data_IF_960650999125
#
_entry.id   IF_960650999125
#
_cell.length_a   1.000
_cell.length_b   1.000
_cell.length_c   1.000
_cell.angle_alpha   90.00
_cell.angle_beta   90.00
_cell.angle_gamma   90.00
#
_symmetry.space_group_name_H-M   'P 1'
#
loop_
_entity.id
_entity.type
_entity.pdbx_description
1 polymer ?
#
# COMPACT_ATOMS: atom_id res chain seq x y z
N UNK A 1 -1.56 -24.96 17.49
CA UNK A 1 -2.23 -24.60 18.08
C UNK A 1 -2.61 -22.78 17.39
N UNK A 2 -3.52 -22.60 17.11
CA UNK A 2 -3.58 -21.59 16.39
C UNK A 2 -3.04 -20.53 17.66
N UNK A 3 -2.25 -18.92 17.38
CA UNK A 3 -1.80 -18.22 17.63
C UNK A 3 -2.90 -16.88 18.07
N UNK A 4 -3.04 -15.96 19.04
CA UNK A 4 -3.47 -14.61 18.24
C UNK A 4 -2.96 -14.21 17.49
N UNK A 5 -2.99 -13.82 16.43
CA UNK A 5 -1.75 -13.32 15.51
C UNK A 5 -1.73 -11.93 15.03
N UNK A 6 -3.36 -11.99 15.22
CA UNK A 6 -3.58 -9.99 14.79
C UNK A 6 -2.85 -9.30 16.35
N UNK A 7 -3.31 -10.07 17.28
CA UNK A 7 -2.99 -9.01 18.59
C UNK A 7 -1.19 -9.11 18.70
N UNK A 8 -0.90 -10.18 18.02
CA UNK A 8 1.02 -10.31 18.56
C UNK A 8 1.52 -9.40 17.10
N UNK A 9 0.95 -9.45 15.79
CA UNK A 9 1.05 -7.78 14.59
C UNK A 9 1.04 -7.07 15.35
N UNK A 10 0.19 -6.34 15.86
CA UNK A 10 -0.85 -5.16 16.33
C UNK A 10 0.29 -4.49 17.27
N UNK A 11 0.64 -5.35 18.52
CA UNK A 11 1.56 -5.16 19.53
C UNK A 11 3.20 -4.91 18.89
N UNK A 12 3.51 -5.97 18.20
CA UNK A 12 4.79 -6.02 17.36
C UNK A 12 5.22 -4.85 16.30
N UNK A 13 3.74 -4.64 16.30
CA UNK A 13 4.69 -3.56 14.99
C UNK A 13 4.47 -1.72 15.86
N UNK A 14 3.41 -1.71 16.86
CA UNK A 14 3.53 -1.08 17.58
C UNK A 14 4.36 0.48 17.52
N UNK A 15 5.73 0.02 17.58
CA UNK A 15 6.96 0.89 17.94
C UNK A 15 7.11 1.09 16.64
N UNK A 16 7.06 0.55 15.68
CA UNK A 16 7.47 0.92 13.99
C UNK A 16 6.11 1.42 13.61
N UNK A 17 5.31 1.73 14.09
CA UNK A 17 3.67 2.24 13.41
C UNK A 17 4.54 3.90 14.09
N UNK A 18 4.31 4.35 15.14
CA UNK A 18 5.11 5.77 15.77
C UNK A 18 6.28 5.99 15.13
N UNK A 19 7.32 5.34 14.64
CA UNK A 19 8.52 5.85 14.38
C UNK A 19 8.09 6.17 12.64
N UNK A 20 7.29 5.40 12.04
CA UNK A 20 6.82 5.78 10.48
C UNK A 20 5.88 7.02 10.38
N UNK A 21 4.95 7.02 11.29
CA UNK A 21 3.92 8.76 11.55
C UNK A 21 4.84 9.65 11.82
N UNK A 22 6.29 9.82 12.78
CA UNK A 22 6.94 10.62 12.71
C UNK A 22 8.21 10.55 12.23
N UNK A 23 8.30 10.30 10.54
CA UNK A 23 8.92 10.36 9.74
C UNK A 23 8.26 11.82 9.32
N UNK A 24 9.39 12.48 8.58
CA UNK A 24 9.09 13.89 7.76
C UNK A 24 8.12 14.16 7.00
N UNK A 25 8.07 12.90 6.25
CA UNK A 25 6.89 12.92 5.03
C UNK A 25 5.79 12.59 5.37
N UNK A 26 5.42 11.83 6.44
CA UNK A 26 4.12 11.52 7.13
C UNK A 26 3.81 12.99 7.92
N UNK A 27 4.46 12.98 8.88
CA UNK A 27 4.38 14.35 9.82
C UNK A 27 3.38 15.74 8.91
N UNK A 28 4.84 15.89 7.87
CA UNK A 28 4.28 16.80 6.55
C UNK A 28 2.66 16.59 6.47
N UNK A 29 2.40 15.42 5.93
CA UNK A 29 1.66 15.17 5.39
C UNK A 29 0.17 15.24 6.07
N UNK A 30 0.22 15.02 7.55
CA UNK A 30 -0.59 14.46 8.93
C UNK A 30 -0.93 16.34 8.93
N UNK A 31 0.13 17.29 9.03
CA UNK A 31 -0.25 18.86 9.31
C UNK A 31 -1.27 19.71 8.49
N UNK A 32 -1.39 18.61 6.64
CA UNK A 32 -1.99 19.16 5.79
C UNK A 32 -0.83 19.86 5.05
N UNK A 33 0.87 19.68 5.19
CA UNK A 33 1.38 20.19 4.19
C UNK A 33 1.67 18.96 3.21
N UNK A 34 1.14 19.20 2.38
CA UNK A 34 1.32 17.75 0.85
C UNK A 34 1.92 18.71 -0.14
N UNK A 35 2.78 18.41 -0.64
CA UNK A 35 3.16 18.68 -2.49
C UNK A 35 2.74 17.49 -3.10
N UNK A 36 2.16 18.30 -4.25
CA UNK A 36 1.63 17.34 -5.10
C UNK A 36 2.26 16.21 -5.83
N UNK A 37 3.60 16.68 -6.11
CA UNK A 37 4.59 16.21 -6.81
C UNK A 37 5.08 14.98 -6.06
N UNK A 38 5.41 14.97 -4.99
CA UNK A 38 6.09 14.34 -3.71
C UNK A 38 4.62 13.07 -3.54
N UNK A 39 3.27 13.42 -3.36
CA UNK A 39 2.02 12.86 -3.00
C UNK A 39 2.30 12.19 -4.67
N UNK A 40 2.11 12.39 -5.95
CA UNK A 40 2.07 11.33 -6.57
C UNK A 40 3.56 10.56 -7.16
N UNK A 41 4.19 10.56 -6.44
CA UNK A 41 5.68 9.80 -6.96
C UNK A 41 5.25 8.46 -5.48
N UNK A 42 5.06 8.85 -4.25
CA UNK A 42 4.11 7.69 -3.89
C UNK A 42 3.08 7.05 -4.23
N UNK A 43 1.85 7.63 -4.89
CA UNK A 43 0.96 7.10 -5.46
C UNK A 43 2.20 6.07 -6.54
N UNK A 44 2.72 6.79 -7.30
CA UNK A 44 3.83 5.80 -8.20
C UNK A 44 4.28 4.55 -7.36
N UNK A 45 4.97 4.69 -6.58
CA UNK A 45 5.80 3.51 -5.37
C UNK A 45 4.86 2.69 -5.35
N UNK A 46 3.49 3.09 -4.44
CA UNK A 46 2.56 2.22 -4.16
C UNK A 46 1.67 1.46 -5.57
N UNK A 47 1.46 1.70 -6.53
CA UNK A 47 1.65 1.27 -7.39
C UNK A 47 1.89 -0.16 -7.95
N UNK A 48 3.59 -0.22 -8.03
CA UNK A 48 4.55 -1.18 -8.18
C UNK A 48 4.83 -2.33 -6.72
N UNK A 49 4.26 -1.34 -5.97
CA UNK A 49 4.43 -2.45 -4.44
C UNK A 49 2.95 -3.30 -4.61
N UNK A 50 2.28 -2.61 -4.66
CA UNK A 50 0.62 -3.17 -4.73
C UNK A 50 0.86 -4.14 -5.46
N UNK A 51 1.23 -3.87 -6.70
CA UNK A 51 1.33 -5.09 -8.22
C UNK A 51 1.83 -6.23 -7.60
N UNK A 52 3.21 -6.11 -6.99
CA UNK A 52 4.12 -7.54 -6.54
C UNK A 52 3.39 -8.20 -5.90
N UNK A 53 2.63 -7.37 -4.77
CA UNK A 53 2.45 -8.41 -3.51
C UNK A 53 1.23 -8.54 -4.14
N UNK A 54 0.20 -8.26 -5.00
CA UNK A 54 -1.17 -8.82 -5.02
C UNK A 54 -1.16 -9.96 -5.84
N UNK A 55 0.17 -9.77 -6.91
CA UNK A 55 0.57 -10.97 -7.49
C UNK A 55 0.72 -12.33 -7.42
N UNK A 56 1.71 -12.01 -5.72
CA UNK A 56 2.18 -13.17 -5.27
C UNK A 56 1.25 -13.70 -4.14
N UNK A 57 0.20 -12.92 -3.85
CA UNK A 57 -0.90 -13.35 -3.02
C UNK A 57 -1.94 -13.86 -3.78
N UNK A 58 -2.09 -13.61 -4.92
CA UNK A 58 -3.55 -14.02 -5.67
C UNK A 58 -2.69 -15.31 -6.43
N UNK A 59 -1.30 -15.57 -6.66
CA UNK A 59 -0.96 -17.30 -7.04
C UNK A 59 -1.58 -17.82 -6.15
N UNK A 60 -1.04 -17.71 -4.67
CA UNK A 60 -0.60 -18.86 -3.88
C UNK A 60 -2.43 -18.88 -3.41
N UNK A 61 -3.02 -17.61 -3.22
CA UNK A 61 -4.66 -18.24 -3.15
C UNK A 61 -4.72 -18.82 -4.12
N UNK A 62 -4.64 -18.94 -5.28
CA UNK A 62 -5.21 -19.88 -6.37
C UNK A 62 -4.60 -21.83 -6.16
N UNK A 63 -3.48 -21.46 -5.67
CA UNK A 63 -3.04 -22.58 -5.70
C UNK A 63 -3.56 -23.39 -3.99
N UNK A 64 -4.24 -22.54 -3.60
CA UNK A 64 -4.92 -23.07 -1.94
C UNK A 64 -4.01 -22.61 -0.87
N UNK A 65 -2.54 -22.59 -0.85
CA UNK A 65 -2.04 -22.03 0.03
C UNK A 65 -2.73 -21.70 1.81
N UNK A 66 -2.31 -22.72 2.08
CA UNK A 66 -2.98 -22.82 3.89
C UNK A 66 -3.02 -21.70 4.83
N UNK A 67 -1.77 -20.70 4.41
CA UNK A 67 -1.40 -19.54 5.40
C UNK A 67 -1.77 -18.14 4.68
N UNK A 68 -1.63 -18.02 3.48
CA UNK A 68 -1.69 -16.69 2.44
C UNK A 68 -3.04 -17.13 2.00
N UNK A 69 -3.77 -18.34 1.71
CA UNK A 69 -4.83 -17.84 0.51
C UNK A 69 -6.08 -17.59 1.89
N UNK A 70 -6.46 -18.02 2.90
CA UNK A 70 -7.39 -17.22 4.12
C UNK A 70 -7.24 -16.65 3.96
N UNK A 71 -6.21 -15.02 3.62
CA UNK A 71 -6.29 -13.99 4.11
C UNK A 71 -5.83 -13.04 2.85
N UNK A 72 -5.93 -13.93 1.26
CA UNK A 72 -5.66 -13.16 0.12
C UNK A 72 -7.21 -12.67 -0.38
N UNK A 73 -7.75 -11.48 0.27
CA UNK A 73 -9.09 -11.08 -0.39
C UNK A 73 -9.32 -9.94 -1.45
N UNK A 74 -9.24 -10.39 -2.84
CA UNK A 74 -9.59 -9.76 -3.82
C UNK A 74 -10.03 -8.33 -3.76
N UNK A 75 -11.39 -8.45 -2.55
CA UNK A 75 -11.75 -7.25 -2.29
C UNK A 75 -10.98 -5.95 -1.46
N UNK A 76 -9.87 -6.48 -1.47
CA UNK A 76 -8.61 -5.68 -0.74
C UNK A 76 -7.64 -4.63 -1.80
N UNK A 77 -7.61 -5.78 -2.92
CA UNK A 77 -6.85 -5.36 -3.81
C UNK A 77 -6.96 -3.67 -4.27
N UNK A 78 -5.60 -2.82 -4.47
CA UNK A 78 -5.40 -1.49 -4.85
C UNK A 78 -4.96 -1.41 -6.31
N UNK A 79 -4.00 -1.97 -6.98
CA UNK A 79 -3.39 -1.93 -8.26
C UNK A 79 -4.55 -1.14 -8.91
N UNK A 80 -5.84 -1.68 -9.02
CA UNK A 80 -6.76 -1.01 -10.37
C UNK A 80 -7.10 0.18 -10.03
N UNK A 81 -7.46 0.95 -8.63
CA UNK A 81 -7.30 1.76 -8.26
C UNK A 81 -6.41 2.96 -8.46
N UNK A 82 -5.45 2.32 -8.08
CA UNK A 82 -3.72 3.14 -8.29
C UNK A 82 -3.51 3.29 -9.73
N UNK A 83 -3.86 2.50 -10.80
CA UNK A 83 -4.32 2.71 -12.09
C UNK A 83 -4.64 3.97 -12.82
N UNK A 84 -5.82 3.99 -12.18
CA UNK A 84 -6.49 5.31 -12.18
C UNK A 84 -6.10 6.92 -11.73
N UNK A 85 -6.01 6.40 -10.42
CA UNK A 85 -5.06 7.83 -9.62
C UNK A 85 -3.36 7.80 -10.52
N UNK A 86 -2.99 7.28 -11.18
CA UNK A 86 -2.12 7.43 -11.97
C UNK A 86 -1.78 7.98 -13.27
N UNK A 87 -3.68 7.60 -13.80
CA UNK A 87 -3.94 8.57 -15.10
C UNK A 87 -4.07 9.83 -14.55
N UNK A 88 -4.83 9.95 -13.39
CA UNK A 88 -4.63 11.22 -13.36
C UNK A 88 -3.83 11.59 -13.22
N UNK A 89 -2.94 11.78 -12.73
CA UNK A 89 -1.54 12.48 -11.58
C UNK A 89 -0.49 12.40 -13.07
N UNK A 90 -0.64 11.75 -13.69
CA UNK A 90 0.83 11.57 -14.71
C UNK A 90 -0.14 11.30 -16.40
N UNK A 91 -1.18 11.44 -16.81
CA UNK A 91 -2.39 11.26 -17.81
C UNK A 91 -2.26 10.16 -18.49
N UNK A 92 -2.89 10.00 -19.84
CA UNK A 92 -2.78 8.51 -20.59
C UNK A 92 -1.63 7.58 -20.50
N UNK A 93 -0.46 8.41 -20.50
CA UNK A 93 0.80 7.67 -20.99
C UNK A 93 1.44 7.47 -19.58
N UNK A 94 0.85 7.00 -18.33
CA UNK A 94 1.47 7.74 -17.23
C UNK A 94 2.35 6.17 -17.56
N UNK A 95 2.35 5.05 -18.16
CA UNK A 95 2.76 3.55 -17.92
C UNK A 95 3.92 3.42 -18.10
N UNK A 96 4.35 4.60 -19.54
CA UNK A 96 5.71 4.89 -20.02
C UNK A 96 6.26 5.87 -19.19
N UNK A 97 5.61 6.92 -18.30
CA UNK A 97 6.41 7.72 -17.70
C UNK A 97 6.82 7.55 -15.95
N UNK A 98 6.22 6.68 -15.86
CA UNK A 98 6.49 6.35 -14.06
C UNK A 98 6.92 5.47 -13.93
N UNK A 99 7.88 5.87 -12.87
CA UNK A 99 8.98 4.70 -12.44
C UNK A 99 9.14 4.24 -11.14
N UNK A 100 9.32 3.13 -10.45
CA UNK A 100 9.79 2.83 -8.83
C UNK A 100 10.94 3.86 -8.71
N UNK A 101 11.05 4.51 -7.42
CA UNK A 101 11.92 4.70 -6.72
C UNK A 101 12.91 3.40 -6.21
N UNK A 102 13.91 4.12 -5.97
CA UNK A 102 15.41 2.62 -5.79
C UNK A 102 14.52 2.39 -4.40
N UNK A 103 13.89 2.64 -3.75
CA UNK A 103 13.43 2.73 -1.87
C UNK A 103 12.21 1.39 -2.30
N UNK A 104 11.38 2.09 -3.36
CA UNK A 104 9.91 1.00 -3.81
C UNK A 104 10.55 -0.14 -4.70
N UNK A 105 11.56 -0.38 -5.53
CA UNK A 105 12.18 -1.22 -5.86
C UNK A 105 12.84 -2.09 -5.10
N UNK A 106 13.54 -1.68 -3.70
CA UNK A 106 14.07 -2.59 -3.01
C UNK A 106 12.90 -3.56 -2.40
N UNK A 107 11.83 -2.74 -2.08
CA UNK A 107 10.72 -2.99 -1.62
C UNK A 107 10.21 -4.57 -2.38
N UNK A 108 9.38 -3.82 -3.54
CA UNK A 108 9.14 -4.93 -4.61
C UNK A 108 9.87 -5.90 -4.87
N UNK A 109 11.70 -5.79 -5.04
CA UNK A 109 12.12 -7.06 -4.75
C UNK A 109 12.45 -7.94 -3.43
N UNK A 110 12.28 -7.77 -2.07
CA UNK A 110 11.66 -8.12 -1.25
C UNK A 110 10.69 -8.79 -1.16
N UNK A 111 9.54 -8.29 -1.79
CA UNK A 111 8.08 -9.16 -1.93
C UNK A 111 8.23 -10.40 -2.60
N UNK A 112 9.28 -10.15 -3.92
CA UNK A 112 9.38 -11.19 -4.61
C UNK A 112 10.41 -12.16 -3.88
N UNK A 113 11.09 -11.82 -3.19
CA UNK A 113 11.88 -12.64 -2.45
C UNK A 113 11.08 -13.62 -1.67
N UNK A 114 10.24 -12.64 -0.68
CA UNK A 114 9.82 -13.55 0.25
C UNK A 114 8.61 -14.48 -0.42
N UNK A 115 8.13 -14.01 -1.28
CA UNK A 115 7.25 -15.24 -1.78
C UNK A 115 8.03 -16.59 -2.64
N UNK A 116 9.22 -16.22 -2.54
CA UNK A 116 9.88 -17.34 -3.56
C UNK A 116 10.44 -18.14 -2.38
N UNK A 117 10.95 -17.85 -1.25
CA UNK A 117 11.75 -18.22 -0.40
C UNK A 117 10.79 -18.69 1.00
N UNK A 118 9.95 -17.90 1.63
CA UNK A 118 9.39 -17.91 2.76
C UNK A 118 7.49 -17.66 2.64
N UNK A 119 6.81 -18.10 1.63
CA UNK A 119 5.60 -17.20 0.82
C UNK A 119 4.67 -17.03 2.33
N UNK A 120 4.74 -17.63 3.54
CA UNK A 120 3.74 -17.74 4.51
C UNK A 120 4.30 -16.34 4.99
N UNK A 121 5.43 -15.37 5.07
CA UNK A 121 5.77 -14.31 5.64
C UNK A 121 4.75 -12.91 5.00
N UNK A 122 4.31 -13.60 3.47
CA UNK A 122 3.71 -12.42 2.75
C UNK A 122 2.53 -12.18 3.48
N UNK A 123 2.02 -12.65 4.62
CA UNK A 123 0.87 -12.46 5.59
C UNK A 123 1.52 -11.30 6.34
N UNK A 124 2.77 -10.73 6.48
CA UNK A 124 3.38 -9.86 6.85
C UNK A 124 3.20 -8.47 6.38
N UNK A 125 3.55 -8.43 4.98
CA UNK A 125 3.19 -7.58 4.09
C UNK A 125 1.94 -7.02 3.84
N UNK A 126 0.67 -8.02 3.56
CA UNK A 126 -0.65 -7.71 3.33
C UNK A 126 -0.97 -6.85 4.27
N UNK A 127 -0.89 -7.29 5.89
CA UNK A 127 -1.08 -6.98 7.18
C UNK A 127 -0.67 -5.53 7.41
N UNK A 128 0.41 -5.35 7.16
CA UNK A 128 1.16 -3.93 7.29
C UNK A 128 0.39 -2.68 6.23
N UNK A 129 0.21 -3.25 4.97
CA UNK A 129 -1.08 -2.24 3.94
C UNK A 129 -2.17 -2.77 4.02
N UNK A 130 -2.70 -3.86 4.16
CA UNK A 130 -3.96 -3.43 3.86
C UNK A 130 -4.84 -3.05 5.45
N UNK A 131 -4.28 -3.07 6.57
CA UNK A 131 -4.80 -2.79 8.39
C UNK A 131 -4.61 -1.59 7.98
N UNK A 132 -3.35 -1.28 7.34
CA UNK A 132 -3.02 0.37 7.63
C UNK A 132 -4.02 1.39 6.66
N UNK A 133 -4.71 0.72 5.83
CA UNK A 133 -5.35 1.55 5.04
C UNK A 133 -6.72 1.20 4.97
N UNK A 134 -7.52 0.39 5.72
CA UNK A 134 -8.59 -0.47 6.42
C UNK A 134 -8.49 1.15 7.69
N UNK A 135 -7.24 1.31 8.36
CA UNK A 135 -7.87 1.90 9.73
C UNK A 135 -7.54 3.48 9.23
N UNK A 136 -6.32 3.95 8.81
CA UNK A 136 -5.90 5.45 8.52
C UNK A 136 -5.93 6.14 7.70
N UNK A 137 -6.59 5.09 6.01
CA UNK A 137 -6.44 5.38 4.86
C UNK A 137 -7.73 7.09 4.69
N UNK A 138 -8.65 6.33 5.78
CA UNK A 138 -9.85 7.45 5.60
C UNK A 138 -9.67 8.75 6.03
N UNK A 139 -8.73 9.01 7.12
CA UNK A 139 -7.90 10.20 7.40
C UNK A 139 -6.90 10.79 6.35
N UNK A 140 -6.29 9.90 5.92
CA UNK A 140 -5.18 10.39 4.79
C UNK A 140 -6.05 11.05 3.37
N UNK A 141 -6.97 9.75 3.01
CA UNK A 141 -7.76 10.70 2.01
C UNK A 141 -8.19 11.92 2.37
N UNK A 142 -8.31 12.70 3.51
CA UNK A 142 -9.65 13.40 3.88
C UNK A 142 -8.39 14.68 3.63
N UNK A 143 -7.09 14.56 4.12
CA UNK A 143 -5.69 15.35 4.63
C UNK A 143 -5.74 15.58 3.03
N UNK A 144 -5.04 14.49 2.17
CA UNK A 144 -4.94 14.80 1.02
C UNK A 144 -6.11 15.67 -0.05
N UNK A 145 -7.20 14.92 -0.17
CA UNK A 145 -8.14 16.01 -0.55
C UNK A 145 -8.51 17.61 -0.33
N UNK A 146 -7.92 17.61 1.11
CA UNK A 146 -8.09 19.51 1.45
C UNK A 146 -6.82 19.81 1.09
N UNK A 147 -5.27 18.92 1.51
CA UNK A 147 -4.22 19.74 1.34
C UNK A 147 -4.15 20.37 -0.42
N UNK A 148 -4.69 19.48 -1.18
CA UNK A 148 -4.02 19.11 -2.43
C UNK A 148 -5.49 19.39 -3.26
N UNK A 149 -6.50 20.57 -2.90
CA UNK A 149 -7.40 20.92 -3.16
C UNK A 149 -8.69 20.00 -4.56
N UNK A 150 -8.73 18.51 -4.33
CA UNK A 150 -8.91 17.38 -5.00
C UNK A 150 -10.14 17.43 -5.27
N UNK A 151 -10.79 16.57 -6.10
CA UNK A 151 -12.62 16.36 -6.33
C UNK A 151 -12.70 15.40 -5.45
N UNK A 152 -13.67 14.46 -5.18
CA UNK A 152 -14.18 13.87 -4.52
C UNK A 152 -13.48 12.14 -4.72
N UNK A 153 -13.31 12.27 -5.60
CA UNK A 153 -12.68 10.54 -5.81
C UNK A 153 -10.91 10.46 -6.98
N UNK A 154 -11.01 11.88 -8.05
CA UNK A 154 -9.76 11.67 -8.69
C UNK A 154 -8.75 12.18 -7.74
N UNK A 155 -7.71 11.21 -8.25
CA UNK A 155 -6.53 11.24 -7.60
C UNK A 155 -6.24 10.50 -5.54
N UNK A 156 -7.34 10.12 -5.58
CA UNK A 156 -7.73 9.65 -4.17
C UNK A 156 -8.41 8.25 -4.55
N UNK A 157 -8.61 7.34 -5.15
CA UNK A 157 -9.27 6.12 -5.83
C UNK A 157 -8.45 5.09 -4.76
N UNK A 158 -7.17 5.21 -4.61
CA UNK A 158 -6.43 4.19 -3.44
C UNK A 158 -7.00 3.88 -2.13
N UNK A 159 -8.10 5.13 -1.68
CA UNK A 159 -8.68 4.88 0.07
C UNK A 159 -9.87 4.58 -0.59
N UNK A 160 -10.58 4.43 -1.68
CA UNK A 160 -11.71 3.97 -1.37
C UNK A 160 -11.48 2.46 -1.74
N UNK A 161 -12.39 1.73 -0.96
CA UNK A 161 -12.57 0.11 -0.81
C UNK A 161 -14.13 -0.48 -0.89
#
# INVERSE_FOLDING_TARGET
MAVALASQLREGTKKSHTMAENTGFVSCFLKGVVDKASYRTLVADLFFVYSAMEEEIGKLRAQGHPVVGPVGFPELNRRDTLEQDLAYYFGGDWRSSVKATPAAQEYVARIYQIAAEAPELLVGHHYTRYIGDLSGGQILKNIAQKAMNLGEHDGLRFYEF
#
